data_IF_511348018052
#
_entry.id   IF_511348018052
#
_cell.length_a   1.000
_cell.length_b   1.000
_cell.length_c   1.000
_cell.angle_alpha   90.00
_cell.angle_beta   90.00
_cell.angle_gamma   90.00
#
_symmetry.space_group_name_H-M   'P 1'
#
loop_
_entity.id
_entity.type
_entity.pdbx_description
1 polymer ?
#
# COMPACT_ATOMS: atom_id res chain seq x y z
N UNK A 1 -12.12 -20.70 -3.83
CA UNK A 1 -13.23 -19.59 -4.30
C UNK A 1 -12.78 -17.95 -3.94
N UNK A 2 -12.79 -17.70 -4.94
CA UNK A 2 -12.79 -16.18 -5.40
C UNK A 2 -13.47 -14.98 -4.44
N UNK A 3 -13.68 -14.92 -3.51
CA UNK A 3 -14.44 -14.00 -2.48
C UNK A 3 -14.61 -12.66 -3.06
N UNK A 4 -15.59 -12.07 -4.07
CA UNK A 4 -15.53 -10.90 -4.52
C UNK A 4 -15.66 -9.85 -3.93
N UNK A 5 -14.66 -9.19 -3.98
CA UNK A 5 -14.68 -8.07 -2.84
C UNK A 5 -15.72 -7.28 -3.33
N UNK A 6 -16.36 -6.43 -2.41
CA UNK A 6 -17.32 -5.57 -2.38
C UNK A 6 -16.85 -4.24 -1.76
N UNK A 7 -17.28 -3.23 -3.31
CA UNK A 7 -16.79 -2.27 -2.78
C UNK A 7 -17.36 -1.14 -1.67
N UNK A 8 -16.62 -0.74 -0.73
CA UNK A 8 -17.92 0.03 0.35
C UNK A 8 -17.37 1.50 0.33
N UNK A 9 -18.22 2.44 0.80
CA UNK A 9 -17.87 3.54 0.99
C UNK A 9 -16.94 3.84 1.23
N UNK A 10 -15.87 3.28 2.20
CA UNK A 10 -15.11 3.88 2.88
C UNK A 10 -14.17 3.61 1.91
N UNK A 11 -13.85 2.06 1.31
CA UNK A 11 -13.05 1.73 -0.02
C UNK A 11 -13.00 2.89 -0.75
N UNK A 12 -13.96 3.96 -1.40
CA UNK A 12 -14.09 4.77 -2.05
C UNK A 12 -13.42 6.22 -1.91
N UNK A 13 -13.57 6.12 -0.15
CA UNK A 13 -13.15 7.08 0.33
C UNK A 13 -11.16 7.36 0.28
N UNK A 14 -11.30 5.71 0.82
CA UNK A 14 -9.34 5.64 1.08
C UNK A 14 -8.59 5.60 -0.76
N UNK A 15 -9.53 5.47 -1.87
CA UNK A 15 -9.01 5.33 -3.36
C UNK A 15 -8.70 7.01 -3.58
N UNK A 16 -9.57 7.45 -2.78
CA UNK A 16 -9.67 9.23 -3.42
C UNK A 16 -8.28 9.72 -2.54
N UNK A 17 -8.43 8.86 -1.06
CA UNK A 17 -6.81 9.70 0.03
C UNK A 17 -5.67 9.18 -0.82
N UNK A 18 -5.80 8.00 -0.71
CA UNK A 18 -4.38 7.08 -2.02
C UNK A 18 -4.08 7.72 -2.86
N UNK A 19 -4.79 8.31 -3.82
CA UNK A 19 -4.49 9.64 -5.30
C UNK A 19 -4.26 10.33 -4.88
N UNK A 20 -4.56 11.36 -3.82
CA UNK A 20 -4.17 12.49 -3.43
C UNK A 20 -2.89 12.26 -3.19
N UNK A 21 -2.34 11.01 -1.94
CA UNK A 21 -1.12 11.38 -1.75
C UNK A 21 0.27 10.55 -2.69
N UNK A 22 -0.85 9.66 -3.44
CA UNK A 22 0.33 9.42 -4.75
C UNK A 22 0.89 10.57 -5.77
N UNK A 23 -0.42 11.26 -5.99
CA UNK A 23 -0.37 12.63 -7.16
C UNK A 23 0.51 13.84 -6.45
N UNK A 24 0.93 13.94 -5.55
CA UNK A 24 1.07 15.16 -4.39
C UNK A 24 2.64 14.28 -3.84
N UNK A 25 2.43 13.23 -3.54
CA UNK A 25 4.25 12.62 -2.75
C UNK A 25 3.59 13.21 -1.93
N UNK A 26 3.09 13.23 -0.79
CA UNK A 26 2.87 13.38 0.22
C UNK A 26 3.26 12.36 1.64
N UNK A 27 3.04 12.46 2.82
CA UNK A 27 2.86 11.55 3.80
C UNK A 27 1.12 11.65 3.89
N UNK A 28 0.72 10.29 3.98
CA UNK A 28 -0.75 10.11 4.80
C UNK A 28 -0.72 9.06 5.74
N UNK A 29 -1.74 9.86 6.69
CA UNK A 29 -2.49 8.99 7.87
C UNK A 29 -3.65 8.01 7.62
N UNK A 30 -3.79 6.57 7.57
CA UNK A 30 -4.80 6.18 7.72
C UNK A 30 -5.27 5.23 8.60
N UNK A 31 -6.09 6.03 9.80
CA UNK A 31 -6.24 5.11 10.90
C UNK A 31 -7.75 4.75 11.52
N UNK A 32 -8.06 3.82 12.04
CA UNK A 32 -9.01 3.27 11.97
C UNK A 32 -9.49 1.73 13.10
N UNK A 33 -10.32 1.40 13.66
CA UNK A 33 -10.23 0.37 14.32
C UNK A 33 -10.03 -1.11 13.43
N UNK A 34 -9.46 -2.39 14.17
CA UNK A 34 -9.30 -3.82 13.71
C UNK A 34 -10.97 -4.13 12.85
N UNK A 35 -10.18 -5.22 11.77
CA UNK A 35 -11.35 -5.51 11.27
C UNK A 35 -12.28 -4.15 10.66
N UNK A 36 -12.03 -3.33 10.07
CA UNK A 36 -12.73 -2.46 9.78
C UNK A 36 -12.52 -2.02 8.04
N UNK A 37 -11.31 -2.95 7.53
CA UNK A 37 -11.13 -3.62 6.43
C UNK A 37 -9.85 -2.16 5.66
N UNK A 38 -9.18 -1.55 6.90
CA UNK A 38 -8.71 -0.67 6.12
C UNK A 38 -6.76 -1.56 5.46
N UNK A 39 -6.63 -2.79 6.08
CA UNK A 39 -5.59 -3.71 5.15
C UNK A 39 -5.86 -4.22 3.72
N UNK A 40 -7.35 -4.39 3.65
CA UNK A 40 -8.30 -4.75 2.87
C UNK A 40 -7.77 -4.26 1.39
N UNK A 41 -8.35 -2.91 1.98
CA UNK A 41 -8.35 -1.18 0.96
C UNK A 41 -7.23 -1.14 0.56
N UNK A 42 -6.23 -1.24 1.23
CA UNK A 42 -4.63 -0.80 0.85
C UNK A 42 -4.39 -2.02 -0.30
N UNK A 43 -4.65 -2.92 0.20
CA UNK A 43 -3.86 -4.45 -0.37
C UNK A 43 -4.55 -4.60 -2.06
N UNK A 44 -5.93 -3.86 -2.02
CA UNK A 44 -6.66 -3.86 -3.12
C UNK A 44 -6.11 -2.97 -4.06
N UNK A 45 -6.07 -1.63 -3.45
CA UNK A 45 -5.53 -0.40 -4.05
C UNK A 45 -4.34 -0.50 -4.62
N UNK A 46 -3.06 -1.30 -4.03
CA UNK A 46 -1.93 -1.35 -4.22
C UNK A 46 -1.41 -2.94 -5.58
N UNK A 47 -2.94 -3.43 -5.54
CA UNK A 47 -3.09 -4.69 -5.86
C UNK A 47 -1.99 -5.65 -5.66
N UNK A 48 -1.71 -5.85 -4.47
CA UNK A 48 -0.72 -6.58 -4.16
C UNK A 48 -0.86 -8.00 -3.57
N UNK A 49 -2.33 -8.63 -3.36
CA UNK A 49 -2.92 -9.66 -3.11
C UNK A 49 -2.20 -10.48 -3.89
N UNK A 50 -1.94 -10.83 -4.96
CA UNK A 50 -1.24 -11.79 -6.18
C UNK A 50 0.64 -11.80 -6.30
N UNK A 51 0.76 -10.06 -5.58
CA UNK A 51 2.51 -9.57 -5.38
C UNK A 51 3.16 -10.28 -4.65
N UNK A 52 2.19 -10.46 -2.87
CA UNK A 52 2.84 -10.74 -2.10
C UNK A 52 3.55 -12.35 -1.74
N UNK A 53 3.12 -13.13 -2.63
CA UNK A 53 3.80 -14.53 -2.74
C UNK A 53 4.76 -14.60 -3.41
N UNK A 54 4.84 -13.82 -4.57
CA UNK A 54 5.81 -13.58 -5.68
C UNK A 54 7.21 -12.94 -4.85
N UNK A 55 6.84 -12.16 -3.81
CA UNK A 55 7.91 -11.28 -3.47
C UNK A 55 8.61 -12.15 -2.19
N UNK A 56 8.08 -12.80 -1.43
CA UNK A 56 8.27 -13.53 -0.51
C UNK A 56 9.07 -15.01 -0.55
N UNK A 57 8.41 -15.56 -1.85
CA UNK A 57 9.05 -16.65 -2.58
C UNK A 57 10.22 -16.86 -3.14
N UNK A 58 11.72 -17.41 -2.50
CA UNK A 58 12.86 -16.66 -2.86
C UNK A 58 13.15 -17.44 -4.33
N UNK A 59 12.21 -18.57 -4.61
CA UNK A 59 12.30 -19.37 -6.13
C UNK A 59 11.73 -18.74 -7.19
N UNK A 60 10.64 -17.88 -6.67
CA UNK A 60 10.25 -16.81 -7.98
C UNK A 60 10.81 -15.75 -8.46
N UNK A 61 10.94 -15.96 -9.59
CA UNK A 61 11.27 -14.59 -9.68
C UNK A 61 10.44 -13.49 -10.15
N UNK A 62 10.54 -12.02 -10.28
CA UNK A 62 9.40 -11.03 -10.37
C UNK A 62 9.27 -11.09 -11.87
N UNK A 63 10.09 -11.08 -12.61
CA UNK A 63 10.30 -11.52 -14.18
C UNK A 63 9.10 -12.26 -14.58
N UNK A 64 8.90 -13.59 -14.03
CA UNK A 64 7.99 -14.93 -14.64
C UNK A 64 6.71 -14.19 -14.17
N UNK A 65 6.40 -13.34 -13.83
CA UNK A 65 5.11 -13.22 -13.40
C UNK A 65 4.28 -11.95 -14.10
N UNK A 66 3.91 -12.37 -15.31
CA UNK A 66 3.33 -11.35 -15.72
C UNK A 66 2.16 -10.63 -15.63
N UNK A 67 1.50 -11.20 -14.67
CA UNK A 67 0.09 -10.90 -13.97
C UNK A 67 0.40 -9.65 -12.88
N UNK A 68 1.35 -10.34 -12.18
CA UNK A 68 2.27 -9.24 -10.83
C UNK A 68 2.73 -8.21 -11.71
N UNK A 69 3.24 -8.26 -12.92
CA UNK A 69 4.43 -6.80 -13.72
C UNK A 69 2.87 -6.12 -14.04
N UNK A 70 1.98 -6.74 -14.29
CA UNK A 70 0.61 -5.95 -14.83
C UNK A 70 0.23 -5.41 -13.63
N UNK A 71 -0.56 -5.89 -12.73
CA UNK A 71 -0.77 -5.31 -11.77
C UNK A 71 -0.07 -3.81 -11.31
N UNK A 72 1.36 -4.53 -10.78
CA UNK A 72 2.38 -3.03 -10.68
C UNK A 72 2.46 -2.23 -11.49
N UNK A 73 2.75 -2.27 -12.50
CA UNK A 73 2.79 -1.36 -14.00
C UNK A 73 1.15 -0.29 -13.56
N UNK A 74 0.25 -0.87 -13.19
CA UNK A 74 -0.70 -0.40 -13.21
C UNK A 74 -1.22 1.06 -11.65
N UNK A 75 -0.83 -0.33 -10.97
CA UNK A 75 -1.10 0.33 -9.64
C UNK A 75 0.28 1.08 -9.58
N UNK A 76 1.33 1.43 -9.69
CA UNK A 76 2.70 2.00 -9.14
C UNK A 76 2.71 2.01 -7.81
N UNK A 77 2.31 1.63 -6.74
CA UNK A 77 1.98 0.97 -5.46
C UNK A 77 2.54 0.08 -5.13
N UNK A 78 3.15 0.21 -4.05
CA UNK A 78 3.91 -1.03 -3.35
C UNK A 78 3.43 -0.96 -1.81
N UNK A 79 3.02 -2.26 -1.08
CA UNK A 79 2.39 -2.49 0.07
C UNK A 79 3.10 -3.56 0.79
N UNK A 80 4.11 -2.98 2.40
CA UNK A 80 4.81 -3.33 3.36
C UNK A 80 3.69 -3.44 4.67
N UNK A 81 4.46 -4.79 5.36
CA UNK A 81 3.67 -4.86 6.90
C UNK A 81 5.12 -4.97 7.82
N UNK A 82 5.72 -4.24 8.51
CA UNK A 82 6.95 -4.22 9.21
C UNK A 82 6.27 -5.94 10.16
N UNK A 83 7.56 -6.25 10.56
CA UNK A 83 7.19 -7.55 11.80
C UNK A 83 7.38 -6.66 13.20
N UNK A 84 7.01 -7.92 14.08
CA UNK A 84 6.53 -7.13 15.18
C UNK A 84 8.13 -6.62 16.11
N UNK A 85 9.35 -7.35 15.62
CA UNK A 85 10.26 -6.67 16.31
C UNK A 85 11.32 -6.46 15.29
N UNK A 86 10.91 -5.83 13.69
CA UNK A 86 11.83 -5.36 13.00
C UNK A 86 12.74 -4.18 13.53
N UNK A 87 14.32 -4.34 13.46
CA UNK A 87 14.88 -3.25 13.31
C UNK A 87 14.73 -2.26 12.26
N UNK A 88 14.83 -0.69 12.67
CA UNK A 88 14.99 0.08 11.56
C UNK A 88 16.28 -0.47 10.40
N UNK A 89 17.12 -1.11 10.44
CA UNK A 89 18.20 -1.20 9.39
C UNK A 89 17.46 -2.38 8.64
N UNK A 90 16.87 -3.59 9.30
CA UNK A 90 15.67 -4.54 8.18
C UNK A 90 14.48 -4.00 7.48
N UNK A 91 14.02 -3.03 7.86
CA UNK A 91 12.86 -2.12 7.99
C UNK A 91 12.81 -1.76 6.86
N UNK A 92 14.19 -0.58 6.57
CA UNK A 92 15.04 -0.25 5.51
C UNK A 92 15.58 -0.42 4.70
N UNK A 93 16.33 -2.16 4.93
CA UNK A 93 16.45 -2.95 3.62
C UNK A 93 15.33 -3.54 2.36
N UNK A 94 14.44 -4.19 3.60
CA UNK A 94 12.84 -4.79 3.48
C UNK A 94 12.29 -3.95 1.83
N UNK A 95 12.21 -2.46 2.54
CA UNK A 95 11.32 -1.37 1.71
C UNK A 95 12.10 -1.41 0.12
N UNK A 96 13.93 -0.95 0.57
CA UNK A 96 14.53 -1.03 -0.40
C UNK A 96 14.34 -2.13 -1.48
N UNK A 97 14.66 -3.36 -1.33
CA UNK A 97 14.25 -4.85 -2.16
C UNK A 97 13.13 -4.75 -2.66
N UNK A 98 12.02 -4.44 -1.97
CA UNK A 98 10.40 -4.32 -2.30
C UNK A 98 10.40 -3.00 -3.47
N UNK A 99 10.69 -1.69 -3.19
CA UNK A 99 10.88 -1.07 -4.31
C UNK A 99 11.78 -1.39 -5.46
N UNK A 100 13.19 -1.92 -5.71
CA UNK A 100 14.18 -2.23 -6.69
C UNK A 100 13.08 -3.48 -7.25
N UNK A 101 12.15 -4.56 -6.65
CA UNK A 101 11.71 -5.61 -7.62
C UNK A 101 10.85 -5.28 -8.21
N UNK A 102 10.15 -3.89 -7.15
CA UNK A 102 8.71 -3.16 -7.96
C UNK A 102 9.06 -3.04 -9.40
N UNK A 103 9.94 -2.08 -9.58
CA UNK A 103 10.31 -0.87 -10.34
C UNK A 103 10.97 -1.92 -11.69
N UNK A 104 11.78 -3.17 -11.30
CA UNK A 104 11.98 -4.29 -11.87
C UNK A 104 11.10 -4.63 -13.03
N UNK A 105 9.94 -5.38 -12.13
CA UNK A 105 8.98 -5.51 -12.52
C UNK A 105 7.79 -4.62 -13.39
N UNK A 106 8.02 -3.39 -13.65
CA UNK A 106 7.00 -2.57 -13.77
C UNK A 106 7.80 -2.27 -15.56
N UNK A 107 9.50 -2.01 -15.04
CA UNK A 107 10.10 -1.82 -16.37
C UNK A 107 10.12 -3.30 -17.08
N UNK A 108 10.17 -4.24 -16.96
CA UNK A 108 9.77 -5.29 -17.64
C UNK A 108 8.71 -5.73 -18.02
N UNK A 109 7.59 -4.96 -17.93
CA UNK A 109 6.17 -5.47 -18.34
C UNK A 109 6.00 -3.93 -19.21
N UNK A 110 7.27 -3.05 -19.03
CA UNK A 110 7.19 -2.18 -19.84
C UNK A 110 7.69 -2.64 -21.29
N UNK A 111 8.57 -2.84 -21.17
CA UNK A 111 9.76 -3.83 -22.34
C UNK A 111 9.08 -4.40 -23.06
N UNK A 112 8.14 -5.35 -22.55
CA UNK A 112 7.59 -6.58 -23.21
C UNK A 112 6.60 -6.24 -24.12
N UNK A 113 5.92 -4.75 -23.89
CA UNK A 113 4.63 -4.49 -25.16
C UNK A 113 5.67 -3.32 -25.91
N UNK A 114 7.01 -2.75 -25.42
CA UNK A 114 7.79 -1.98 -26.51
C UNK A 114 8.94 -2.03 -25.65
N UNK A 115 9.87 -3.29 -26.98
CA UNK A 115 11.61 -3.15 -27.13
C UNK A 115 12.05 -2.38 -27.21
N UNK A 116 12.42 -1.61 -26.46
CA UNK A 116 13.55 -0.59 -26.74
C UNK A 116 15.27 -0.95 -26.23
N UNK A 117 15.92 -0.76 -27.07
CA UNK A 117 17.58 -1.04 -27.07
C UNK A 117 17.80 -0.60 -25.47
N UNK A 118 18.43 -1.34 -25.03
CA UNK A 118 19.36 -1.18 -23.56
C UNK A 118 20.13 0.08 -23.77
N UNK A 119 19.76 1.26 -23.36
CA UNK A 119 20.14 2.45 -23.22
C UNK A 119 20.55 2.71 -21.65
N UNK A 120 21.78 2.08 -21.18
CA UNK A 120 22.49 2.30 -19.89
C UNK A 120 22.55 2.91 -19.38
N UNK A 121 21.61 4.51 -19.56
CA UNK A 121 22.00 5.48 -18.95
C UNK A 121 21.68 5.97 -17.40
N UNK A 122 23.01 5.59 -16.82
CA UNK A 122 22.23 6.21 -14.93
C UNK A 122 21.28 5.46 -14.29
N UNK A 123 21.25 5.37 -13.26
CA UNK A 123 19.80 4.58 -12.59
C UNK A 123 18.78 5.06 -12.85
N UNK A 124 17.78 4.33 -13.39
CA UNK A 124 16.64 3.92 -14.17
C UNK A 124 15.68 5.05 -12.92
N UNK A 125 15.10 6.52 -13.59
CA UNK A 125 14.30 6.69 -12.70
C UNK A 125 12.41 5.67 -11.67
N UNK A 126 12.69 5.80 -10.47
CA UNK A 126 11.91 5.23 -9.50
C UNK A 126 10.64 5.03 -9.83
N UNK A 127 10.02 4.58 -10.66
CA UNK A 127 8.71 3.70 -11.07
C UNK A 127 7.46 3.46 -10.36
N UNK A 128 7.29 3.60 -8.77
CA UNK A 128 6.96 3.23 -8.02
C UNK A 128 7.04 4.91 -7.45
N UNK A 129 5.52 4.65 -7.22
CA UNK A 129 4.97 6.09 -7.09
C UNK A 129 4.20 6.47 -5.50
N UNK A 130 3.86 5.42 -4.76
CA UNK A 130 3.30 4.78 -3.79
C UNK A 130 3.88 3.78 -2.96
N UNK A 131 4.18 4.05 -1.86
CA UNK A 131 4.12 2.86 -1.03
C UNK A 131 3.27 3.28 0.29
N UNK A 132 2.95 2.26 0.38
CA UNK A 132 1.49 1.81 1.85
C UNK A 132 2.71 0.75 3.01
N UNK A 133 2.54 1.50 4.14
CA UNK A 133 3.05 0.73 4.95
C UNK A 133 2.05 0.58 6.12
N UNK A 134 1.34 -1.01 6.33
CA UNK A 134 0.79 -1.37 7.25
C UNK A 134 1.03 -1.58 8.54
N UNK A 135 0.18 -1.21 9.81
CA UNK A 135 0.49 -1.68 10.94
C UNK A 135 1.55 -0.85 11.48
N UNK A 136 1.81 0.55 11.39
CA UNK A 136 2.76 1.08 11.72
C UNK A 136 2.67 1.95 12.89
N UNK A 137 1.81 1.02 13.61
CA UNK A 137 2.36 1.28 15.20
C UNK A 137 3.94 0.29 15.86
N UNK A 138 3.82 -0.79 14.34
CA UNK A 138 5.43 -1.43 15.11
C UNK A 138 6.69 -0.66 14.22
N UNK A 139 5.95 0.68 13.69
CA UNK A 139 7.79 1.69 13.67
C UNK A 139 8.09 1.86 14.97
N UNK A 140 9.15 1.73 14.78
CA UNK A 140 10.21 2.46 16.09
C UNK A 140 10.70 4.25 15.63
N UNK A 141 10.97 4.69 16.30
CA UNK A 141 11.01 5.92 16.00
C UNK A 141 12.41 6.25 14.92
N UNK A 142 13.41 5.76 15.41
CA UNK A 142 14.37 5.60 14.18
C UNK A 142 14.02 4.79 12.40
N UNK A 143 13.11 4.06 12.51
CA UNK A 143 12.39 3.90 11.14
C UNK A 143 11.72 4.64 10.90
N UNK A 144 10.73 5.50 11.58
CA UNK A 144 9.95 6.81 10.74
C UNK A 144 10.83 7.65 10.88
N UNK A 145 12.02 8.22 11.22
CA UNK A 145 13.01 8.77 10.77
C UNK A 145 13.64 8.21 9.26
N UNK A 146 13.80 7.05 9.47
CA UNK A 146 14.42 6.77 7.65
C UNK A 146 12.84 6.76 6.09
N UNK A 147 11.92 6.31 7.02
CA UNK A 147 10.90 6.86 6.01
C UNK A 147 10.40 8.36 5.61
N UNK A 148 11.27 9.13 6.57
CA UNK A 148 10.92 10.18 6.44
C UNK A 148 12.18 10.78 5.62
N UNK A 149 13.30 10.78 6.18
CA UNK A 149 14.53 10.59 5.02
C UNK A 149 14.40 10.62 3.51
N UNK A 150 14.02 9.23 3.58
CA UNK A 150 13.61 8.78 2.14
C UNK A 150 12.62 9.38 1.54
N UNK A 151 11.48 9.82 1.98
CA UNK A 151 10.36 10.45 1.62
C UNK A 151 10.88 12.22 1.11
N UNK A 152 11.68 12.56 1.43
CA UNK A 152 12.58 13.96 1.46
C UNK A 152 13.22 13.81 -0.06
N UNK A 153 13.77 12.51 -0.16
CA UNK A 153 15.11 12.63 -1.25
C UNK A 153 14.44 11.46 -2.85
N UNK A 154 13.08 11.07 -2.08
CA UNK A 154 12.44 10.23 -3.29
C UNK A 154 11.40 10.66 -4.18
N UNK A 155 10.53 11.66 -3.72
CA UNK A 155 9.55 12.39 -4.23
C UNK A 155 8.23 10.66 -4.60
N UNK A 156 8.13 10.31 -3.54
CA UNK A 156 6.90 9.04 -3.28
C UNK A 156 5.95 8.98 -2.27
N UNK A 157 5.40 9.19 -2.74
CA UNK A 157 4.06 9.22 -1.64
C UNK A 157 4.16 8.15 -0.48
N UNK A 158 4.17 8.12 0.94
CA UNK A 158 3.48 7.34 1.71
C UNK A 158 2.50 7.47 2.60
N UNK A 159 1.42 6.09 2.48
CA UNK A 159 0.73 6.43 3.88
C UNK A 159 1.02 5.12 4.71
N UNK A 160 0.81 5.42 5.93
CA UNK A 160 0.98 4.82 7.23
C UNK A 160 -0.40 4.77 7.61
N UNK A 161 -0.53 3.21 7.68
CA UNK A 161 -1.79 2.61 8.53
C UNK A 161 -1.82 2.23 9.15
N UNK A 162 -2.37 2.86 10.50
CA UNK A 162 -2.54 1.84 11.76
C UNK A 162 -3.69 2.11 12.82
N UNK A 163 -3.45 1.91 14.04
CA UNK A 163 -4.74 1.56 14.87
C UNK A 163 -5.11 3.03 15.32
N UNK A 164 -6.67 3.03 15.82
CA UNK A 164 -6.66 4.48 16.35
C UNK A 164 -5.65 4.72 17.38
N UNK A 165 -5.33 6.04 17.22
CA UNK A 165 -4.72 7.03 17.88
C UNK A 165 -2.79 7.10 17.62
N UNK A 166 -2.66 6.42 16.59
CA UNK A 166 -1.75 6.36 15.84
C UNK A 166 -1.15 7.72 15.37
N UNK A 167 -2.32 8.76 15.03
CA UNK A 167 -1.79 10.16 14.77
C UNK A 167 -1.60 11.06 16.19
N UNK A 168 -1.64 10.53 17.35
CA UNK A 168 -1.12 11.37 18.35
C UNK A 168 -0.09 10.79 18.63
N UNK A 169 0.96 9.02 18.72
CA UNK A 169 1.44 8.82 18.50
C UNK A 169 2.52 9.45 17.80
N UNK A 170 2.22 9.70 16.46
CA UNK A 170 3.33 10.38 15.53
C UNK A 170 3.38 11.82 15.65
N UNK A 171 2.28 12.59 16.14
CA UNK A 171 2.66 13.98 16.71
C UNK A 171 3.69 13.97 17.39
N UNK A 172 4.34 13.22 18.04
CA UNK A 172 5.65 13.12 19.02
C UNK A 172 7.08 13.78 18.13
N UNK A 173 6.45 13.34 16.99
CA UNK A 173 7.27 13.03 16.15
C UNK A 173 7.84 14.42 14.96
N UNK A 174 7.93 15.52 15.42
CA UNK A 174 7.74 16.85 14.65
C UNK A 174 8.26 16.69 12.93
N UNK A 175 9.30 15.83 12.78
CA UNK A 175 9.87 15.83 11.78
C UNK A 175 9.48 15.55 10.42
N UNK A 176 9.04 14.23 10.85
CA UNK A 176 7.77 13.15 9.97
C UNK A 176 6.29 14.55 9.97
N UNK A 177 5.58 14.58 11.14
CA UNK A 177 4.98 14.84 11.43
C UNK A 177 4.21 16.32 10.41
N UNK A 178 5.15 17.20 10.53
CA UNK A 178 5.21 18.28 9.64
C UNK A 178 4.89 17.87 7.73
N UNK A 179 5.41 16.91 7.51
CA UNK A 179 5.17 16.71 6.30
C UNK A 179 3.87 15.01 6.07
N UNK A 180 3.00 15.19 6.75
CA UNK A 180 1.85 14.63 6.98
C UNK A 180 0.77 15.64 6.40
N UNK A 181 0.23 15.60 5.24
CA UNK A 181 -0.19 16.34 4.67
C UNK A 181 -2.11 15.91 4.26
N UNK A 182 -2.34 14.64 5.06
CA UNK A 182 -3.50 14.24 4.83
C UNK A 182 -3.65 13.21 6.06
N UNK A 183 -5.37 13.31 6.50
CA UNK A 183 -5.23 12.36 7.71
C UNK A 183 -6.46 11.84 6.92
N UNK A 184 -6.84 10.46 7.63
CA UNK A 184 -7.87 9.42 6.99
C UNK A 184 -8.57 8.90 8.30
N UNK A 185 -9.42 9.05 8.54
CA UNK A 185 -10.31 8.12 10.08
C UNK A 185 -10.83 7.54 9.16
N UNK A 186 -10.93 6.16 8.66
CA UNK A 186 -11.11 4.53 8.17
C UNK A 186 -12.35 4.27 9.17
N UNK A 187 -13.63 4.68 9.07
CA UNK A 187 -14.50 4.02 9.77
C UNK A 187 -14.94 2.98 9.69
N UNK A 188 -15.67 1.98 10.73
CA UNK A 188 -16.56 0.86 10.57
C UNK A 188 -17.92 1.24 9.54
N UNK A 189 -18.41 0.71 9.07
CA UNK A 189 -19.68 0.39 8.41
C UNK A 189 -21.09 0.85 9.51
N UNK A 190 -21.73 1.94 8.84
CA UNK A 190 -22.71 2.37 9.48
C UNK A 190 -24.06 1.31 8.82
N UNK A 191 -24.97 0.91 9.96
CA UNK A 191 -26.06 -0.31 10.20
C UNK A 191 -26.56 -0.30 8.82
N UNK A 192 -26.79 1.03 8.23
CA UNK A 192 -26.95 0.61 6.41
C UNK A 192 -26.15 0.30 5.42
N UNK A 193 -24.79 0.75 5.76
CA UNK A 193 -24.01 -0.25 4.70
C UNK A 193 -23.67 -0.99 5.38
N UNK A 194 -23.63 -1.47 6.31
CA UNK A 194 -23.27 -3.25 6.79
C UNK A 194 -24.96 -3.71 6.15
N UNK A 195 -26.01 -3.14 6.21
CA UNK A 195 -26.87 -4.12 5.84
C UNK A 195 -26.84 -4.34 4.36
N UNK A 196 -26.88 -3.32 3.48
CA UNK A 196 -26.35 -3.53 2.14
C UNK A 196 -25.35 -4.47 1.79
N UNK A 197 -23.95 -4.44 2.28
CA UNK A 197 -23.03 -5.02 2.06
C UNK A 197 -23.37 -6.84 2.46
N UNK A 198 -24.12 -6.80 3.66
CA UNK A 198 -24.75 -8.41 3.83
C UNK A 198 -25.48 -8.82 2.68
N UNK A 199 -26.60 -8.11 2.52
CA UNK A 199 -27.66 -8.48 1.27
C UNK A 199 -26.94 -8.61 0.38
N UNK A 200 -25.86 -8.40 -0.35
CA UNK A 200 -25.07 -8.46 -1.42
C UNK A 200 -24.34 -9.95 -1.19
N UNK A 201 -23.86 -9.89 -0.09
CA UNK A 201 -22.90 -10.87 0.38
C UNK A 201 -23.57 -12.09 0.84
N UNK A 202 -25.06 -11.91 1.11
CA UNK A 202 -26.52 -13.22 1.52
C UNK A 202 -26.83 -13.53 0.12
N UNK A 203 -27.57 -12.73 -1.02
CA UNK A 203 -27.49 -13.57 -2.41
C UNK A 203 -26.64 -13.88 -3.05
N UNK A 204 -25.48 -13.72 -2.30
CA UNK A 204 -24.56 -14.72 -3.54
C UNK A 204 -24.51 -16.41 -3.00
N UNK A 205 -24.80 -16.64 -1.83
CA UNK A 205 -25.61 -17.47 -1.23
C UNK A 205 -26.74 -18.56 -1.27
N UNK A 206 -27.68 -17.91 -2.06
CA UNK A 206 -29.31 -18.55 -2.26
C UNK A 206 -30.16 -18.25 -1.24
N UNK A 207 -29.70 -17.87 -0.03
CA UNK A 207 -30.55 -16.83 1.01
C UNK A 207 -30.89 -15.33 0.74
N UNK A 208 -32.11 -14.94 1.30
CA UNK A 208 -32.54 -13.73 1.42
C UNK A 208 -32.23 -13.44 3.27
N UNK A 209 -31.97 -11.98 3.29
CA UNK A 209 -31.74 -11.69 4.89
C UNK A 209 -33.48 -11.39 4.95
N UNK A 210 -34.36 -11.85 5.78
CA UNK A 210 -35.34 -11.47 5.95
C UNK A 210 -35.47 -10.56 7.70
#
# INVERSE_FOLDING_TARGET
>A
MSDRFIATKQHRRFIKFADAIKRNATIGLCYGAAGVGKTLSARRYSRWDGADDVFNDPYQHVFDNPEVNTALHRSRSVFYTPAVSDTPKNVAADIRQLLNNADTAIEEHARRKEPKPLIITGPHPRQVRLRVIDEAERLNPTALEHIRDRYDRENIGVILIGMPGIERRFSRYPQLYSRVGFAHHYTALTGDELHFVLTRHWRKFGADLD
#
